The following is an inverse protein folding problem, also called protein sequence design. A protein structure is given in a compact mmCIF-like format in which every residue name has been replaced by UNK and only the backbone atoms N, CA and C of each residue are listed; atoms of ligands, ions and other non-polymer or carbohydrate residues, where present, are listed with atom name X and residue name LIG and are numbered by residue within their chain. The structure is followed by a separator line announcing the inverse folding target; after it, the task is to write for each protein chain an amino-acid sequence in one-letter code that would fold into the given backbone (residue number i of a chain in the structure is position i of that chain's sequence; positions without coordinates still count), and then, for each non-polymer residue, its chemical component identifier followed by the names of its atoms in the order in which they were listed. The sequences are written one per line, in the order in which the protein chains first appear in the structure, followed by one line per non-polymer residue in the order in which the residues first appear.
data_IF_587144529207
#
_entry.id   IF_587144529207
#
_cell.length_a   1.000
_cell.length_b   1.000
_cell.length_c   1.000
_cell.angle_alpha   90.00
_cell.angle_beta   90.00
_cell.angle_gamma   90.00
#
_symmetry.space_group_name_H-M   'P 1'
#
loop_
_entity.id
_entity.type
_entity.pdbx_description
1 polymer ?
#
# COMPACT_ATOMS: atom_id res chain seq x y z
N UNK A 1 27.34 13.30 -11.72
CA UNK A 1 26.12 12.85 -10.90
C UNK A 1 25.23 14.31 -11.04
N UNK A 2 23.97 13.99 -11.68
CA UNK A 2 22.94 15.21 -11.66
C UNK A 2 22.30 14.03 -10.69
N UNK A 3 22.50 15.10 -9.55
CA UNK A 3 21.47 14.64 -8.09
C UNK A 3 20.06 14.76 -9.00
N UNK A 4 19.28 14.24 -8.53
CA UNK A 4 17.97 13.71 -9.32
C UNK A 4 17.34 14.68 -8.86
N UNK A 5 16.32 15.27 -8.75
CA UNK A 5 15.17 15.93 -8.24
C UNK A 5 14.12 14.86 -7.29
N UNK A 6 14.20 14.11 -8.36
CA UNK A 6 13.68 12.78 -7.22
C UNK A 6 14.19 12.14 -5.98
N UNK A 7 15.65 11.90 -5.98
CA UNK A 7 15.91 11.48 -4.85
C UNK A 7 15.90 12.95 -3.83
N UNK A 8 16.18 13.98 -4.26
CA UNK A 8 16.52 15.31 -3.67
C UNK A 8 15.01 15.64 -2.48
N UNK A 9 14.12 15.86 -3.84
CA UNK A 9 12.69 16.32 -3.09
C UNK A 9 11.67 15.65 -3.75
N UNK A 10 11.75 14.82 -3.48
CA UNK A 10 10.17 13.77 -4.35
C UNK A 10 9.29 14.56 -4.16
N UNK A 11 8.76 15.38 -3.13
CA UNK A 11 7.04 16.14 -3.25
C UNK A 11 7.23 17.02 -4.40
N UNK A 12 8.63 18.22 -4.89
CA UNK A 12 8.69 18.87 -5.43
C UNK A 12 8.88 18.65 -7.16
N UNK A 13 9.58 17.10 -6.91
CA UNK A 13 9.55 16.13 -8.23
C UNK A 13 8.10 16.09 -8.94
N UNK A 14 6.96 15.20 -7.76
CA UNK A 14 5.75 15.10 -8.31
C UNK A 14 4.55 16.26 -8.40
N UNK A 15 5.00 17.36 -8.01
CA UNK A 15 4.45 18.78 -8.82
C UNK A 15 5.13 19.21 -9.53
N UNK A 16 6.48 18.68 -10.26
CA UNK A 16 6.91 19.53 -11.27
C UNK A 16 6.29 18.42 -12.13
N UNK A 17 6.56 16.98 -12.13
CA UNK A 17 5.59 15.89 -13.11
C UNK A 17 4.33 16.00 -13.31
N UNK A 18 3.43 16.50 -12.40
CA UNK A 18 2.55 16.43 -12.60
C UNK A 18 1.61 18.11 -13.50
N UNK A 19 2.61 19.82 -13.32
CA UNK A 19 2.49 20.34 -14.00
C UNK A 19 2.90 20.02 -15.51
N UNK A 20 3.94 19.13 -15.36
CA UNK A 20 4.53 18.48 -16.91
C UNK A 20 3.41 18.41 -17.66
N UNK A 21 3.10 17.46 -17.34
CA UNK A 21 1.62 16.63 -17.67
C UNK A 21 0.46 17.02 -18.13
N UNK A 22 0.05 18.15 -17.12
CA UNK A 22 -1.22 18.96 -17.26
C UNK A 22 -0.82 19.85 -18.68
N UNK A 23 0.36 20.75 -18.92
CA UNK A 23 0.73 21.44 -20.03
C UNK A 23 0.93 20.01 -20.64
N UNK A 24 0.63 19.21 -20.72
CA UNK A 24 1.39 17.99 -22.13
C UNK A 24 2.72 18.69 -22.50
N UNK A 25 3.87 18.75 -22.30
CA UNK A 25 5.07 19.11 -22.18
C UNK A 25 6.01 17.79 -21.94
N UNK A 26 5.44 16.77 -22.57
CA UNK A 26 6.31 15.42 -22.63
C UNK A 26 7.74 15.66 -22.83
N UNK A 27 8.41 16.00 -23.28
CA UNK A 27 9.67 16.15 -24.17
C UNK A 27 10.71 16.66 -22.75
N UNK A 28 10.25 17.06 -21.57
CA UNK A 28 10.87 17.37 -20.11
C UNK A 28 10.20 16.64 -19.13
N UNK A 29 9.43 15.78 -19.33
CA UNK A 29 9.01 14.68 -18.72
C UNK A 29 10.16 13.72 -17.97
N UNK A 30 10.99 13.38 -17.04
CA UNK A 30 11.50 12.08 -16.16
C UNK A 30 10.55 10.86 -16.40
N UNK A 31 10.90 9.97 -18.07
CA UNK A 31 10.38 8.57 -18.12
C UNK A 31 10.65 8.42 -17.15
N UNK A 32 11.82 7.72 -16.84
CA UNK A 32 12.35 6.76 -16.38
C UNK A 32 11.92 6.71 -14.85
N UNK A 33 11.85 7.58 -13.87
CA UNK A 33 11.59 8.04 -12.73
C UNK A 33 9.85 7.67 -12.76
N UNK A 34 9.35 8.14 -13.57
CA UNK A 34 7.73 8.68 -13.45
C UNK A 34 7.26 6.90 -14.07
N UNK A 35 8.08 6.08 -15.42
CA UNK A 35 7.87 4.50 -14.98
C UNK A 35 7.59 3.43 -13.71
N UNK A 36 8.71 3.87 -12.72
CA UNK A 36 9.66 3.37 -11.85
C UNK A 36 8.12 3.26 -10.63
N UNK A 37 8.01 4.56 -10.51
CA UNK A 37 6.83 4.85 -9.45
C UNK A 37 5.66 4.32 -9.87
N UNK A 38 4.73 4.28 -11.24
CA UNK A 38 3.45 3.37 -11.69
C UNK A 38 4.10 2.16 -11.27
N UNK A 39 5.18 1.73 -11.61
CA UNK A 39 5.62 0.09 -11.57
C UNK A 39 5.49 -0.27 -9.95
N UNK A 40 5.64 0.84 -9.42
CA UNK A 40 6.56 0.50 -7.98
C UNK A 40 4.98 0.62 -6.88
N UNK A 41 4.02 1.48 -7.32
CA UNK A 41 2.82 1.55 -6.74
C UNK A 41 1.86 0.27 -6.92
N UNK A 42 2.01 -0.25 -8.61
CA UNK A 42 1.13 -1.59 -8.28
C UNK A 42 2.27 -2.71 -7.11
N UNK A 43 3.14 -2.81 -7.61
CA UNK A 43 4.01 -3.36 -6.10
C UNK A 43 3.50 -3.07 -4.76
N UNK A 44 3.66 -2.25 -4.38
CA UNK A 44 2.99 -1.45 -3.16
C UNK A 44 1.71 -1.84 -2.60
N UNK A 45 1.23 -2.08 -3.44
CA UNK A 45 -0.66 -1.72 -3.06
C UNK A 45 -0.80 -3.54 -3.04
N UNK A 46 0.07 -4.61 -3.75
CA UNK A 46 -0.09 -6.15 -3.54
C UNK A 46 0.91 -6.52 -2.30
N UNK A 47 2.20 -5.62 -2.01
CA UNK A 47 2.39 -5.85 -1.09
C UNK A 47 1.96 -5.59 0.33
N UNK A 48 1.06 -4.49 0.55
CA UNK A 48 -0.06 -4.15 1.26
C UNK A 48 -1.03 -4.73 1.61
N UNK A 49 -1.64 -5.73 0.55
CA UNK A 49 -2.66 -6.50 0.65
C UNK A 49 -2.35 -7.96 1.38
N UNK A 50 -1.21 -8.33 1.05
CA UNK A 50 -0.26 -9.77 1.65
C UNK A 50 0.09 -9.08 3.39
N UNK A 51 0.31 -7.74 3.40
CA UNK A 51 0.58 -7.69 4.65
C UNK A 51 -0.53 -7.66 5.70
N UNK A 52 -1.56 -7.34 5.07
CA UNK A 52 -2.61 -6.95 5.86
C UNK A 52 -3.58 -8.20 6.24
N UNK A 53 -3.45 -9.33 5.18
CA UNK A 53 -3.77 -11.01 5.14
C UNK A 53 -2.99 -11.60 6.25
N UNK A 54 -1.67 -11.36 6.02
CA UNK A 54 -0.73 -12.09 7.06
C UNK A 54 -1.30 -11.55 8.93
N UNK A 55 -1.51 -10.72 9.08
CA UNK A 55 -1.40 -9.79 9.90
C UNK A 55 -2.71 -10.65 10.79
N UNK A 56 -3.97 -10.60 9.80
CA UNK A 56 -5.58 -10.43 9.90
C UNK A 56 -5.42 -12.28 9.87
N UNK A 57 -4.22 -12.81 9.67
CA UNK A 57 -4.65 -14.44 9.67
C UNK A 57 -3.54 -14.61 11.19
N UNK A 58 -2.66 -13.60 11.59
CA UNK A 58 -1.94 -14.04 12.90
C UNK A 58 -3.04 -13.74 13.72
N UNK A 59 -3.59 -12.38 13.92
CA UNK A 59 -4.70 -12.44 15.09
C UNK A 59 -5.60 -13.17 15.18
N UNK A 60 -6.18 -13.83 13.80
CA UNK A 60 -7.36 -15.13 14.16
C UNK A 60 -7.03 -16.14 14.46
N UNK A 61 -5.43 -16.38 14.37
CA UNK A 61 -4.80 -17.86 14.98
C UNK A 61 -4.59 -17.64 16.52
N UNK A 62 -4.26 -16.15 17.06
CA UNK A 62 -4.02 -16.34 18.33
C UNK A 62 -5.13 -15.92 19.15
N UNK A 63 -6.64 -15.60 18.27
CA UNK A 63 -7.68 -15.77 18.87
C UNK A 63 -8.36 -17.11 19.42
N UNK A 64 -8.14 -17.93 18.18
CA UNK A 64 -8.88 -18.92 18.37
C UNK A 64 -7.68 -20.41 19.58
N UNK A 65 -7.05 -19.97 19.06
CA UNK A 65 -5.63 -21.23 20.03
C UNK A 65 -4.84 -20.19 20.87
N UNK A 66 -4.56 -19.06 21.27
CA UNK A 66 -4.00 -18.86 22.84
C UNK A 66 -4.89 -18.43 23.74
N UNK A 67 -4.75 -19.64 24.22
CA UNK A 67 -6.48 -19.45 25.34
C UNK A 67 -5.60 -18.81 26.58
N UNK A 68 -4.46 -19.30 26.88
CA UNK A 68 -4.19 -18.31 28.54
C UNK A 68 -3.52 -17.08 28.00
N UNK A 69 -3.67 -16.53 27.22
CA UNK A 69 -3.84 -14.90 26.99
C UNK A 69 -5.11 -14.29 26.67
N UNK A 70 -6.24 -15.16 26.38
CA UNK A 70 -7.21 -14.73 25.70
C UNK A 70 -7.70 -13.81 26.29
N UNK A 71 -8.15 -13.73 27.88
CA UNK A 71 -9.07 -12.67 28.68
C UNK A 71 -8.59 -11.40 28.60
N UNK A 72 -6.91 -11.25 28.20
CA UNK A 72 -6.29 -10.00 28.23
C UNK A 72 -6.49 -9.42 27.12
N UNK A 73 -6.05 -10.15 25.73
CA UNK A 73 -5.62 -9.43 24.58
C UNK A 73 -6.97 -9.20 23.49
N UNK A 74 -7.97 -10.41 23.85
CA UNK A 74 -8.83 -10.28 23.02
C UNK A 74 -9.44 -9.64 22.33
N UNK A 75 -10.04 -8.32 23.53
CA UNK A 75 -10.21 -6.89 22.91
C UNK A 75 -9.23 -6.15 21.71
N UNK A 76 -7.96 -6.10 22.21
CA UNK A 76 -7.37 -5.36 21.14
C UNK A 76 -7.19 -6.22 19.52
N UNK A 77 -6.95 -7.52 20.13
CA UNK A 77 -7.44 -8.61 18.85
C UNK A 77 -8.21 -8.26 17.76
N UNK A 78 -9.56 -8.05 18.41
CA UNK A 78 -10.64 -7.80 17.21
C UNK A 78 -10.69 -6.52 16.78
N UNK A 79 -10.19 -5.19 17.82
CA UNK A 79 -9.99 -4.36 16.97
C UNK A 79 -9.04 -4.13 16.14
N UNK A 80 -8.12 -5.04 15.90
CA UNK A 80 -6.68 -5.16 14.54
C UNK A 80 -7.48 -5.60 13.73
N UNK A 81 -8.01 -6.68 14.13
CA UNK A 81 -8.72 -7.84 12.91
C UNK A 81 -9.90 -6.93 12.00
N UNK A 82 -10.91 -5.82 12.84
CA UNK A 82 -11.58 -4.59 12.36
C UNK A 82 -10.85 -4.06 11.54
N UNK A 83 -9.61 -3.49 11.96
CA UNK A 83 -9.00 -3.21 11.19
C UNK A 83 -8.24 -3.24 10.04
N UNK A 84 -7.66 -4.04 10.05
CA UNK A 84 -7.32 -4.53 8.61
C UNK A 84 -8.11 -5.29 7.53
N UNK A 85 -9.65 -5.95 8.12
CA UNK A 85 -10.66 -6.50 6.94
C UNK A 85 -11.04 -4.71 6.30
N UNK A 86 -10.89 -3.60 7.37
CA UNK A 86 -11.12 -2.65 6.68
C UNK A 86 -10.04 -1.92 5.53
N UNK A 87 -8.88 -2.03 6.16
CA UNK A 87 -7.49 -1.85 5.03
C UNK A 87 -7.91 -2.48 3.81
N UNK A 88 -8.02 -3.64 3.93
CA UNK A 88 -8.45 -4.65 2.59
C UNK A 88 -9.11 -4.44 1.75
N UNK A 89 -10.45 -4.55 2.58
CA UNK A 89 -11.38 -3.67 1.31
C UNK A 89 -11.15 -2.61 0.64
N UNK A 90 -10.10 -1.08 1.50
CA UNK A 90 -10.01 -0.21 0.79
C UNK A 90 -9.38 -0.50 -0.51
N UNK A 91 -8.32 -1.16 -0.20
CA UNK A 91 -7.31 -1.80 -1.16
C UNK A 91 -7.93 -2.53 -2.28
N UNK A 92 -8.86 -3.11 -2.03
CA UNK A 92 -9.79 -4.00 -3.53
C UNK A 92 -10.49 -2.86 -4.10
N UNK A 93 -11.24 -1.58 -3.29
CA UNK A 93 -12.09 -0.85 -4.15
C UNK A 93 -11.13 -0.02 -4.51
N UNK A 94 -10.03 0.65 -3.88
CA UNK A 94 -9.11 1.29 -5.19
C UNK A 94 -8.82 0.21 -6.16
N UNK A 95 -8.51 -0.63 -6.24
CA UNK A 95 -7.86 -1.64 -7.29
C UNK A 95 -8.77 -3.16 -7.25
N UNK A 96 -9.57 -2.93 -8.20
CA UNK A 96 -10.53 -4.34 -8.27
C UNK A 96 -9.43 -5.38 -8.80
N UNK A 97 -9.03 -5.25 -9.97
CA UNK A 97 -8.21 -6.31 -10.35
C UNK A 97 -7.11 -7.24 -8.78
N UNK A 98 -7.31 -6.61 -7.69
CA UNK A 98 -7.13 -7.53 -6.67
C UNK A 98 -7.51 -7.96 -6.16
N UNK A 99 -8.59 -8.40 -6.17
CA UNK A 99 -9.69 -9.26 -6.00
C UNK A 99 -9.25 -10.98 -5.95
N UNK A 100 -8.60 -11.10 -6.74
CA UNK A 100 -8.01 -12.49 -7.07
C UNK A 100 -7.07 -13.23 -6.24
N UNK A 101 -6.53 -11.89 -5.44
CA UNK A 101 -5.81 -12.14 -4.63
C UNK A 101 -5.98 -12.46 -3.10
N UNK A 102 -7.75 -12.43 -3.04
CA UNK A 102 -8.42 -12.49 -1.76
C UNK A 102 -8.37 -14.41 -1.07
N UNK A 103 -8.48 -15.49 -1.96
CA UNK A 103 -8.39 -16.49 -1.66
C UNK A 103 -9.43 -16.81 -0.63
#
# INVERSE_FOLDING_TARGET
MKSDLYEQDYYLWIEKTRSLLENHQFSELDLDNLIEEISDMGKSQRQSLKSYLTRLLEHLLKLAYWQSELEYNQRGSKNEIRNFRRAIKRIIADSTSLQPYLI
#
